data_IF_860311856535
#
_entry.id   IF_860311856535
#
_cell.length_a   1.000
_cell.length_b   1.000
_cell.length_c   1.000
_cell.angle_alpha   90.00
_cell.angle_beta   90.00
_cell.angle_gamma   90.00
#
_symmetry.space_group_name_H-M   'P 1'
#
loop_
_entity.id
_entity.type
_entity.pdbx_description
1 polymer ?
#
# COMPACT_ATOMS: atom_id res chain seq x y z
N UNK A 1 2.63 -1.63 -16.27
CA UNK A 1 3.42 -0.35 -15.26
C UNK A 1 4.76 -0.75 -15.34
N UNK A 2 5.67 0.10 -14.70
CA UNK A 2 6.83 -0.19 -14.40
C UNK A 2 7.44 -0.12 -12.41
N UNK A 3 6.47 0.57 -12.13
CA UNK A 3 6.94 1.45 -10.92
C UNK A 3 5.05 1.00 -10.54
N UNK A 4 5.19 0.98 -8.92
CA UNK A 4 3.98 1.42 -8.01
C UNK A 4 4.44 2.30 -6.71
N UNK A 5 3.72 2.90 -6.17
CA UNK A 5 4.41 4.15 -5.52
C UNK A 5 2.91 3.58 -3.81
N UNK A 6 4.02 2.73 -2.78
CA UNK A 6 3.24 2.06 -1.87
C UNK A 6 3.10 3.20 -0.68
N UNK A 7 1.96 3.36 -0.07
CA UNK A 7 1.82 3.96 1.19
C UNK A 7 1.31 3.42 2.24
N UNK A 8 2.68 3.25 2.64
CA UNK A 8 2.55 2.96 4.02
C UNK A 8 2.78 3.65 5.52
N UNK A 9 1.40 3.15 6.44
CA UNK A 9 1.20 4.11 7.11
C UNK A 9 1.53 3.30 8.72
N UNK A 10 2.07 3.38 10.05
CA UNK A 10 1.41 3.01 11.56
C UNK A 10 0.14 3.27 11.81
N UNK A 11 -0.42 2.51 11.73
CA UNK A 11 -1.93 2.05 12.61
C UNK A 11 -2.16 1.60 14.05
N UNK A 12 -3.43 1.63 14.71
CA UNK A 12 -3.51 0.76 15.72
C UNK A 12 -4.75 0.05 15.35
N UNK A 13 -4.68 -1.33 15.23
CA UNK A 13 -6.20 -2.33 14.68
C UNK A 13 -6.82 -2.87 15.77
N UNK A 14 -6.00 -2.48 16.75
CA UNK A 14 -6.81 -2.82 18.21
C UNK A 14 -6.96 -2.40 19.70
N UNK A 15 -7.96 -2.02 20.58
CA UNK A 15 -7.66 -1.99 21.65
C UNK A 15 -6.23 -1.92 22.84
N UNK A 16 -5.65 -2.96 22.25
CA UNK A 16 -4.36 -3.24 22.88
C UNK A 16 -3.55 -2.21 22.35
N UNK A 17 -2.72 -1.56 22.12
CA UNK A 17 -1.80 -0.55 22.05
C UNK A 17 -0.65 -1.39 21.17
N UNK A 18 -0.91 -1.98 20.14
CA UNK A 18 -0.01 -2.57 18.83
C UNK A 18 -0.06 -1.97 18.02
N UNK A 19 0.94 -1.29 17.76
CA UNK A 19 1.33 -0.53 16.73
C UNK A 19 1.86 -1.22 14.99
N UNK A 20 0.44 -1.27 14.26
CA UNK A 20 0.91 -2.56 13.02
C UNK A 20 1.05 -1.50 12.07
N UNK A 21 1.90 -1.83 11.36
CA UNK A 21 2.52 -1.30 9.93
C UNK A 21 1.56 -1.64 8.96
N UNK A 22 1.23 -0.78 7.96
CA UNK A 22 -0.05 -0.81 7.05
C UNK A 22 0.54 -0.09 6.06
N UNK A 23 0.27 -1.32 4.70
CA UNK A 23 0.24 -0.55 3.16
C UNK A 23 -1.46 -0.19 3.28
N UNK A 24 -1.66 1.27 3.17
CA UNK A 24 -2.98 2.21 2.93
C UNK A 24 -3.40 2.27 2.08
N UNK A 25 -2.95 2.84 0.88
CA UNK A 25 -2.69 2.74 -0.59
C UNK A 25 -1.78 2.57 -1.50
N UNK A 26 -2.22 1.99 -2.98
CA UNK A 26 -1.02 2.27 -3.51
C UNK A 26 -1.62 3.15 -4.91
N UNK A 27 -0.28 3.81 -5.12
CA UNK A 27 -0.32 4.95 -6.19
C UNK A 27 0.22 4.48 -7.58
N UNK A 28 -0.05 4.78 -8.86
CA UNK A 28 -0.07 4.66 -10.21
C UNK A 28 1.06 5.80 -10.31
N UNK A 29 2.18 5.69 -11.53
CA UNK A 29 2.89 7.06 -11.72
C UNK A 29 2.56 8.14 -12.86
N UNK A 30 0.87 7.83 -13.02
CA UNK A 30 0.09 8.60 -13.65
C UNK A 30 -0.97 9.48 -12.40
N UNK A 31 -0.88 9.21 -11.23
CA UNK A 31 -0.95 9.88 -9.80
C UNK A 31 -2.15 9.57 -9.50
N UNK A 32 -2.94 8.25 -10.01
CA UNK A 32 -3.74 7.83 -9.38
C UNK A 32 -3.65 6.83 -8.13
N UNK A 33 -4.21 7.31 -6.99
CA UNK A 33 -4.38 6.17 -5.80
C UNK A 33 -5.22 5.56 -5.34
N UNK A 34 -5.23 4.24 -5.07
CA UNK A 34 -6.11 3.37 -4.63
C UNK A 34 -6.08 3.01 -3.16
N UNK A 35 -6.87 2.45 -3.01
CA UNK A 35 -7.05 2.42 -1.77
C UNK A 35 -6.97 0.73 -0.96
N UNK A 36 -6.46 0.06 -0.08
CA UNK A 36 -6.32 -0.47 0.29
C UNK A 36 -7.33 -1.46 1.43
N UNK A 37 -8.16 -2.31 1.01
CA UNK A 37 -9.35 -2.90 1.95
C UNK A 37 -8.60 -2.57 3.36
N UNK A 38 -9.12 -2.43 4.33
CA UNK A 38 -8.78 -2.55 5.62
C UNK A 38 -8.35 -4.02 6.20
N UNK A 39 -8.83 -4.83 5.83
CA UNK A 39 -8.60 -5.92 6.11
C UNK A 39 -7.45 -6.50 5.37
N UNK A 40 -6.77 -6.25 4.28
CA UNK A 40 -5.45 -6.56 3.93
C UNK A 40 -4.48 -5.86 4.19
N UNK A 41 -4.75 -4.06 4.66
CA UNK A 41 -3.51 -3.51 5.37
C UNK A 41 -2.46 -3.94 5.74
N UNK A 42 -2.42 -4.41 6.86
CA UNK A 42 -1.37 -5.14 7.42
C UNK A 42 -0.50 -5.96 6.78
N UNK A 43 0.66 -5.74 6.82
CA UNK A 43 1.66 -5.26 6.05
C UNK A 43 2.08 -7.45 6.16
N UNK A 44 1.72 -7.97 7.00
CA UNK A 44 1.16 -9.75 7.31
C UNK A 44 1.37 -10.15 5.91
N UNK A 45 -0.16 -9.07 5.30
CA UNK A 45 -0.74 -9.66 3.59
C UNK A 45 0.16 -9.32 2.12
N UNK A 46 1.01 -8.72 2.86
CA UNK A 46 2.12 -7.81 1.65
C UNK A 46 3.80 -8.86 1.54
N UNK A 47 3.30 -10.19 1.83
CA UNK A 47 4.97 -10.86 1.97
C UNK A 47 5.81 -10.59 0.87
N UNK A 48 5.86 -10.35 -0.26
CA UNK A 48 6.56 -10.24 -1.68
C UNK A 48 7.23 -8.57 -1.04
N UNK A 49 6.35 -7.87 -1.00
CA UNK A 49 7.00 -6.53 -0.25
C UNK A 49 7.72 -5.88 0.97
N UNK A 50 7.26 -7.13 1.90
CA UNK A 50 8.22 -7.32 2.84
C UNK A 50 10.00 -8.01 2.74
N UNK A 51 9.50 -8.20 1.84
CA UNK A 51 11.09 -9.31 1.71
C UNK A 51 12.12 -7.84 1.00
N UNK A 52 11.46 -6.78 0.17
CA UNK A 52 12.48 -5.51 -0.35
C UNK A 52 13.21 -4.81 0.81
N UNK A 53 14.51 -4.99 0.03
CA UNK A 53 15.50 -4.09 1.23
C UNK A 53 14.67 -2.40 1.27
N UNK A 54 13.59 -1.96 0.21
CA UNK A 54 12.99 -0.88 0.68
C UNK A 54 12.16 -0.72 1.45
N UNK A 55 11.38 -1.99 1.53
CA UNK A 55 10.85 -2.37 3.02
C UNK A 55 11.35 -1.88 4.76
N UNK A 56 12.42 -2.55 4.46
CA UNK A 56 13.47 -2.33 5.81
C UNK A 56 13.83 -0.51 5.83
N UNK A 57 13.81 0.05 4.93
CA UNK A 57 13.87 1.39 5.01
C UNK A 57 12.87 2.30 5.47
N UNK A 58 11.64 1.68 5.13
CA UNK A 58 10.33 1.95 5.28
C UNK A 58 9.98 1.84 6.77
N UNK A 59 10.30 0.87 7.45
CA UNK A 59 10.44 0.29 8.84
C UNK A 59 11.18 1.05 9.62
N UNK A 60 12.34 1.24 9.46
CA UNK A 60 13.53 2.16 10.32
C UNK A 60 12.65 3.51 10.16
N UNK A 61 12.21 3.90 8.98
CA UNK A 61 11.57 5.29 8.84
C UNK A 61 10.20 5.92 9.62
N UNK A 62 9.72 4.86 9.99
CA UNK A 62 8.55 4.95 10.80
C UNK A 62 8.71 4.79 12.26
N UNK A 63 8.93 5.22 13.08
CA UNK A 63 8.92 5.39 14.64
C UNK A 63 7.85 6.16 15.19
N UNK A 64 6.53 6.62 14.66
CA UNK A 64 5.51 6.82 15.63
C UNK A 64 4.13 6.32 15.02
N UNK A 65 3.71 6.30 15.46
CA UNK A 65 1.99 6.41 15.00
C UNK A 65 1.53 7.09 13.98
N UNK A 66 0.77 7.11 13.56
CA UNK A 66 0.12 7.61 12.38
C UNK A 66 1.23 8.19 11.37
N UNK A 67 2.37 7.75 11.22
CA UNK A 67 3.29 8.87 10.56
C UNK A 67 2.89 7.46 9.53
N UNK A 68 3.27 8.54 7.92
CA UNK A 68 3.20 8.29 6.73
C UNK A 68 4.26 8.02 5.80
N UNK A 69 4.80 7.40 5.21
CA UNK A 69 5.85 7.49 4.09
C UNK A 69 4.91 6.84 2.84
N UNK A 70 5.58 7.21 1.44
CA UNK A 70 5.01 7.18 0.28
C UNK A 70 6.58 6.61 -0.38
N UNK A 71 6.62 5.59 -0.99
CA UNK A 71 7.65 4.70 -1.53
C UNK A 71 6.92 3.84 -2.88
N UNK A 72 8.00 5.03 -3.80
CA UNK A 72 8.24 4.21 -4.71
C UNK A 72 9.15 2.61 -5.51
N UNK A 73 8.20 1.41 -5.66
CA UNK A 73 8.90 0.15 -5.65
C UNK A 73 8.23 -0.18 -7.59
N UNK A 74 9.57 -0.99 -7.82
CA UNK A 74 9.91 -1.86 -8.82
C UNK A 74 8.66 -2.55 -9.16
N UNK A 75 7.81 -2.85 -10.18
CA UNK A 75 6.91 -4.12 -10.15
C UNK A 75 8.12 -5.14 -10.21
N UNK A 76 8.19 -6.38 -9.47
CA UNK A 76 8.50 -7.77 -10.32
C UNK A 76 7.76 -8.08 -10.77
N UNK A 77 8.01 -9.55 -11.31
CA UNK A 77 6.41 -10.60 -11.55
C UNK A 77 6.26 -11.01 -10.39
N UNK A 78 6.66 -11.48 -9.18
CA UNK A 78 5.95 -12.11 -7.97
C UNK A 78 4.80 -10.51 -7.57
N UNK A 79 5.61 -9.09 -7.88
CA UNK A 79 4.33 -8.27 -7.22
C UNK A 79 3.18 -7.87 -8.24
N UNK A 80 3.99 -8.22 -9.57
CA UNK A 80 2.28 -7.41 -10.66
C UNK A 80 1.30 -9.15 -10.13
N UNK A 81 1.89 -10.35 -9.63
CA UNK A 81 0.90 -11.27 -9.73
C UNK A 81 -0.31 -10.91 -8.39
N UNK A 82 0.79 -10.46 -7.50
CA UNK A 82 -0.26 -9.49 -6.49
C UNK A 82 -1.24 -8.67 -7.01
N UNK A 83 -0.45 -7.64 -7.40
CA UNK A 83 -1.16 -6.44 -7.23
C UNK A 83 -1.71 -5.54 -8.79
N UNK A 84 -1.31 -6.39 -9.76
CA UNK A 84 -2.09 -6.12 -11.17
C UNK A 84 -2.78 -7.27 -11.69
N UNK A 85 -3.91 -7.11 -12.68
CA UNK A 85 -4.41 -8.20 -13.42
C UNK A 85 -3.77 -8.08 -15.19
N UNK A 86 -3.77 -8.96 -15.88
CA UNK A 86 -3.67 -9.07 -17.20
C UNK A 86 -3.96 -7.72 -17.82
N UNK A 87 -4.90 -6.66 -17.47
CA UNK A 87 -5.14 -5.70 -18.08
C UNK A 87 -4.25 -4.46 -17.34
N UNK A 88 -3.45 -4.65 -16.56
CA UNK A 88 -2.58 -3.89 -15.86
C UNK A 88 -3.62 -3.01 -14.68
N UNK A 89 -4.50 -3.57 -14.21
CA UNK A 89 -5.54 -2.87 -13.26
C UNK A 89 -5.37 -3.62 -11.69
N UNK A 90 -5.42 -2.55 -10.86
CA UNK A 90 -4.68 -2.68 -9.56
C UNK A 90 -5.77 -3.56 -8.61
N UNK A 91 -4.97 -4.80 -8.33
CA UNK A 91 -5.73 -5.20 -7.02
C UNK A 91 -5.24 -6.06 -6.40
N UNK A 92 -5.60 -6.48 -5.36
CA UNK A 92 -5.22 -7.63 -4.08
C UNK A 92 -5.91 -9.02 -3.89
N UNK A 93 -5.37 -10.11 -3.61
CA UNK A 93 -6.29 -11.56 -3.53
C UNK A 93 -7.22 -11.78 -5.01
N UNK A 94 -8.55 -11.14 -4.55
CA UNK A 94 -9.53 -11.38 -5.40
C UNK A 94 -10.40 -9.95 -5.51
N UNK A 95 -9.77 -8.79 -5.04
CA UNK A 95 -10.90 -7.62 -4.94
C UNK A 95 -9.70 -6.62 -6.01
N UNK A 96 -10.68 -6.30 -6.70
CA UNK A 96 -10.01 -4.80 -7.52
C UNK A 96 -10.12 -3.67 -6.76
N UNK A 97 -8.73 -2.80 -6.48
CA UNK A 97 -8.52 -1.97 -5.33
C UNK A 97 -9.77 -0.54 -6.26
N UNK A 98 -10.39 0.27 -5.03
CA UNK A 98 -11.23 1.43 -5.13
C UNK A 98 -10.32 2.71 -5.28
N UNK A 99 -10.38 3.28 -6.63
CA UNK A 99 -9.28 4.55 -6.42
C UNK A 99 -10.27 6.23 -5.76
N UNK A 100 -9.15 6.07 -5.32
CA UNK A 100 -9.29 7.62 -4.39
C UNK A 100 -9.53 8.81 -5.22
N UNK A 101 -10.41 8.87 -5.94
CA UNK A 101 -11.31 10.34 -6.31
C UNK A 101 -10.95 11.68 -5.23
N UNK A 102 -10.02 11.95 -5.13
CA UNK A 102 -10.37 13.29 -4.53
C UNK A 102 -12.07 14.31 -4.97
N UNK A 103 -13.40 13.55 -4.10
CA UNK A 103 -14.14 14.63 -4.50
C UNK A 103 -13.73 15.91 -3.27
N UNK A 104 -12.99 17.04 -3.81
CA UNK A 104 -13.29 17.83 -3.17
C UNK A 104 -14.44 18.37 -3.62
N UNK A 105 -15.71 17.92 -3.07
CA UNK A 105 -16.88 18.53 -2.23
C UNK A 105 -16.18 19.84 -2.21
N UNK A 106 -16.54 20.69 -3.67
CA UNK A 106 -17.17 22.33 -3.54
C UNK A 106 -18.57 22.48 -2.43
N UNK A 107 -18.19 22.97 -1.31
CA UNK A 107 -19.13 23.27 -0.29
C UNK A 107 -19.00 24.34 -0.32
#
# INVERSE_FOLDING_TARGET
>A
MNKLQFTFTVRNITDVKTNVLCITAIGTLNGQVYAVPDEYQPVTFHKEIVKLAAFTKVKNSLTKMQQTRMVLINVTEELAKIYLDEGENLQIEDFYLEEITDKRGSG
#
